data_IF_198594347103
#
_entry.id   IF_198594347103
#
_cell.length_a   1.000
_cell.length_b   1.000
_cell.length_c   1.000
_cell.angle_alpha   90.00
_cell.angle_beta   90.00
_cell.angle_gamma   90.00
#
_symmetry.space_group_name_H-M   'P 1'
#
loop_
_entity.id
_entity.type
_entity.pdbx_description
1 polymer ?
#
# COMPACT_ATOMS: atom_id res chain seq x y z
N UNK A 1 -2.17 13.77 20.46
CA UNK A 1 -3.01 13.85 19.04
C UNK A 1 -3.14 14.75 18.63
N UNK A 2 -2.20 15.55 17.17
CA UNK A 2 -2.89 16.87 16.73
C UNK A 2 -4.03 16.40 16.47
N UNK A 3 -5.06 17.74 16.79
CA UNK A 3 -6.59 18.16 16.80
C UNK A 3 -7.03 17.90 15.28
N UNK A 4 -6.48 17.30 14.31
CA UNK A 4 -6.76 17.00 12.87
C UNK A 4 -6.54 16.06 12.22
N UNK A 5 -5.95 14.95 13.58
CA UNK A 5 -6.12 13.54 13.23
C UNK A 5 -7.46 12.55 13.85
N UNK A 6 -7.83 11.95 13.01
CA UNK A 6 -8.85 10.61 13.43
C UNK A 6 -8.13 9.50 14.14
N UNK A 7 -8.44 8.92 14.60
CA UNK A 7 -7.25 7.34 14.79
C UNK A 7 -8.67 6.10 15.04
N UNK A 8 -8.47 5.20 14.23
CA UNK A 8 -9.25 3.86 14.10
C UNK A 8 -8.04 3.17 14.95
N UNK A 9 -8.56 2.33 15.60
CA UNK A 9 -8.30 1.22 16.19
C UNK A 9 -8.70 -0.09 15.73
N UNK A 10 -7.74 -0.65 14.91
CA UNK A 10 -8.75 -2.14 14.56
C UNK A 10 -7.50 -3.15 13.54
N UNK A 11 -8.04 -4.15 13.41
CA UNK A 11 -7.48 -4.95 12.06
C UNK A 11 -7.73 -4.45 10.37
N UNK A 12 -6.64 -3.99 10.02
CA UNK A 12 -6.73 -3.84 8.83
C UNK A 12 -7.49 -5.05 7.70
N UNK A 13 -7.07 -6.57 8.21
CA UNK A 13 -7.57 -7.62 7.56
C UNK A 13 -9.16 -7.85 7.62
N UNK A 14 -9.69 -7.39 8.58
CA UNK A 14 -10.66 -7.32 9.05
C UNK A 14 -11.58 -5.59 9.04
N UNK A 15 -11.21 -4.85 8.44
CA UNK A 15 -11.90 -3.57 8.63
C UNK A 15 -12.88 -3.50 7.32
N UNK A 16 -14.32 -2.65 8.20
CA UNK A 16 -15.27 -2.19 7.56
C UNK A 16 -15.13 -1.41 6.79
N UNK A 17 -14.47 -1.24 5.28
CA UNK A 17 -13.97 -0.06 4.67
C UNK A 17 -15.21 1.08 3.90
N UNK A 18 -16.41 0.65 4.26
CA UNK A 18 -18.07 1.73 3.76
C UNK A 18 -17.81 2.56 5.12
N UNK A 19 -17.22 2.28 6.70
CA UNK A 19 -17.47 2.93 7.67
C UNK A 19 -16.64 4.28 7.49
N UNK A 20 -15.16 3.88 6.43
CA UNK A 20 -14.70 5.50 6.04
C UNK A 20 -14.83 6.25 5.24
N UNK A 21 -15.81 5.52 4.77
CA UNK A 21 -16.45 6.87 3.48
C UNK A 21 -15.25 7.07 2.19
N UNK A 22 -15.55 7.47 1.09
CA UNK A 22 -14.92 7.75 -0.19
C UNK A 22 -14.62 9.14 0.07
N UNK A 23 -13.87 9.90 0.70
CA UNK A 23 -13.69 11.07 0.41
C UNK A 23 -11.87 11.73 0.84
N UNK A 24 -11.10 9.69 0.37
CA UNK A 24 -9.77 10.65 0.49
C UNK A 24 -9.51 10.85 -0.50
N UNK A 25 -7.98 11.58 -0.49
CA UNK A 25 -7.31 11.97 -1.80
C UNK A 25 -6.10 11.03 -2.15
N UNK A 26 -5.12 10.53 -0.86
CA UNK A 26 -4.37 9.85 -0.78
C UNK A 26 -4.20 8.60 0.30
N UNK A 27 -4.15 7.48 -0.31
CA UNK A 27 -3.85 6.30 1.00
C UNK A 27 -2.60 5.97 0.85
N UNK A 28 -1.71 6.04 2.11
CA UNK A 28 -0.65 5.54 2.57
C UNK A 28 -0.32 4.32 3.43
N UNK A 29 -0.35 3.43 3.08
CA UNK A 29 0.58 2.42 3.72
C UNK A 29 1.90 2.05 3.74
N UNK A 30 2.77 2.29 5.30
CA UNK A 30 3.91 2.13 5.67
C UNK A 30 4.13 0.19 6.59
N UNK A 31 2.78 -0.43 6.02
CA UNK A 31 2.46 -1.84 6.95
C UNK A 31 3.99 -2.57 6.49
N UNK A 32 4.66 -3.61 7.76
CA UNK A 32 5.54 -4.53 7.30
C UNK A 32 5.34 -5.59 8.24
N UNK A 33 5.85 -6.41 7.59
CA UNK A 33 5.43 -7.85 8.63
C UNK A 33 6.30 -7.95 9.35
N UNK A 34 6.12 -8.68 10.58
CA UNK A 34 7.43 -9.29 11.34
C UNK A 34 7.75 -9.82 10.77
N UNK A 35 9.56 -9.60 10.02
CA UNK A 35 10.22 -10.29 9.36
C UNK A 35 10.94 -11.80 10.60
N UNK A 36 10.79 -12.69 9.79
CA UNK A 36 11.60 -13.90 9.93
C UNK A 36 12.82 -13.99 9.68
N UNK A 37 13.47 -12.96 8.94
CA UNK A 37 14.98 -13.53 8.47
C UNK A 37 14.70 -14.06 6.88
N UNK A 38 13.51 -15.30 6.96
CA UNK A 38 13.78 -15.92 5.37
C UNK A 38 13.17 -14.82 4.16
N UNK A 39 13.89 -14.25 3.70
CA UNK A 39 13.54 -13.26 2.93
C UNK A 39 12.16 -13.67 1.73
N UNK A 40 12.20 -14.64 1.47
CA UNK A 40 11.03 -15.27 0.61
C UNK A 40 9.60 -15.26 1.47
N UNK A 41 9.71 -15.95 2.46
CA UNK A 41 8.53 -15.79 3.61
C UNK A 41 8.41 -13.95 3.75
N UNK A 42 8.92 -13.65 4.07
CA UNK A 42 8.93 -11.68 4.41
C UNK A 42 8.43 -11.47 3.06
N UNK A 43 9.07 -11.68 2.32
CA UNK A 43 8.24 -10.91 0.91
C UNK A 43 6.89 -11.05 0.72
N UNK A 44 6.22 -12.62 0.58
CA UNK A 44 5.37 -13.00 0.95
C UNK A 44 4.01 -12.49 1.79
N UNK A 45 4.53 -12.35 3.19
CA UNK A 45 4.07 -11.81 4.15
C UNK A 45 3.61 -10.07 3.78
N UNK A 46 4.49 -9.20 3.39
CA UNK A 46 4.43 -8.03 2.66
C UNK A 46 3.48 -8.15 1.68
N UNK A 47 3.56 -9.08 0.46
CA UNK A 47 2.62 -8.70 -0.21
C UNK A 47 0.90 -8.42 -0.03
N UNK A 48 1.01 -9.85 0.79
CA UNK A 48 -0.61 -9.58 1.31
C UNK A 48 -0.97 -8.53 2.13
N UNK A 49 -0.02 -7.81 3.14
CA UNK A 49 -0.01 -6.13 3.75
C UNK A 49 -0.51 -5.34 2.85
N UNK A 50 0.01 -5.37 0.99
CA UNK A 50 0.24 -4.91 0.49
C UNK A 50 -0.86 -4.80 -0.92
N UNK A 51 -1.66 -6.07 -1.01
CA UNK A 51 -2.96 -6.22 -1.61
C UNK A 51 -3.90 -6.07 -0.51
N UNK A 52 -3.79 -6.10 0.66
CA UNK A 52 -4.97 -5.20 1.50
C UNK A 52 -5.22 -3.62 1.95
N UNK A 53 -3.77 -3.64 1.53
CA UNK A 53 -3.21 -1.77 1.42
C UNK A 53 -4.69 -1.37 0.48
N UNK A 54 -3.89 -2.19 -1.08
CA UNK A 54 -4.80 -1.40 -2.12
C UNK A 54 -6.19 -1.70 -2.44
N UNK A 55 -6.59 -2.81 -1.72
CA UNK A 55 -8.02 -2.83 -1.67
C UNK A 55 -9.06 -2.33 -0.42
N UNK A 56 -8.38 -1.62 0.31
CA UNK A 56 -8.69 -0.28 0.67
C UNK A 56 -8.88 0.94 0.46
N UNK A 57 -7.83 0.94 -0.20
CA UNK A 57 -7.80 1.96 -1.47
C UNK A 57 -8.78 2.29 -2.16
N UNK A 58 -8.76 1.16 -2.82
CA UNK A 58 -9.86 1.14 -4.09
C UNK A 58 -11.16 1.51 -3.71
N UNK A 59 -11.42 1.13 -2.58
CA UNK A 59 -12.88 1.52 -2.03
C UNK A 59 -13.09 3.25 -1.35
N UNK A 60 -11.96 3.56 -0.64
CA UNK A 60 -12.06 4.41 -0.42
C UNK A 60 -11.48 6.29 -0.95
N UNK A 61 -10.33 5.60 -2.20
CA UNK A 61 -10.35 7.09 -2.81
C UNK A 61 -11.13 7.32 -3.80
N UNK A 62 -10.87 8.57 -3.75
CA UNK A 62 -11.78 9.81 -4.89
C UNK A 62 -10.73 9.57 -6.10
N UNK A 63 -11.84 9.41 -7.56
CA UNK A 63 -11.25 9.48 -8.74
C UNK A 63 -10.05 10.58 -8.97
N UNK A 64 -8.95 10.58 -9.29
CA UNK A 64 -7.59 10.69 -9.30
C UNK A 64 -6.98 10.86 -8.36
N UNK A 65 -7.29 10.31 -6.69
CA UNK A 65 -6.34 9.82 -5.55
C UNK A 65 -5.25 9.48 -5.97
N UNK A 66 -4.50 9.38 -4.97
CA UNK A 66 -3.22 8.22 -5.25
C UNK A 66 -3.03 7.44 -4.19
N UNK A 67 -1.94 6.16 -4.46
CA UNK A 67 -1.82 5.19 -3.18
C UNK A 67 -0.43 4.68 -3.23
N UNK A 68 0.02 4.83 -2.03
CA UNK A 68 1.57 4.57 -1.57
C UNK A 68 1.83 3.68 -0.61
N UNK A 69 2.64 2.47 -1.26
CA UNK A 69 2.48 1.53 -0.24
C UNK A 69 4.26 1.06 -0.61
N UNK A 70 4.52 0.73 1.17
CA UNK A 70 5.77 -0.10 0.93
C UNK A 70 5.68 -1.58 0.66
N UNK A 71 6.70 -2.41 0.05
CA UNK A 71 6.69 -3.45 -0.29
C UNK A 71 8.23 -4.00 -0.13
N UNK A 72 8.29 -5.04 0.49
CA UNK A 72 9.58 -6.00 0.01
C UNK A 72 9.84 -6.83 -1.28
N UNK A 73 10.74 -6.07 -1.92
CA UNK A 73 10.59 -6.52 -3.28
C UNK A 73 10.69 -7.87 -3.50
N UNK A 74 9.86 -8.92 -4.01
CA UNK A 74 10.25 -10.71 -4.07
C UNK A 74 9.66 -11.09 -5.30
N UNK A 75 9.33 -12.29 -5.85
CA UNK A 75 8.54 -13.28 -6.54
C UNK A 75 7.36 -12.48 -7.01
N UNK A 76 6.48 -11.96 -6.45
CA UNK A 76 5.70 -11.56 -6.66
C UNK A 76 4.99 -10.28 -6.65
N UNK A 77 6.28 -9.46 -6.56
CA UNK A 77 6.46 -7.71 -7.06
C UNK A 77 5.70 -7.39 -8.23
N UNK A 78 6.06 -8.00 -9.67
CA UNK A 78 6.10 -7.66 -10.66
C UNK A 78 3.82 -7.83 -10.43
N UNK A 79 3.72 -8.85 -10.32
CA UNK A 79 2.46 -9.28 -10.10
C UNK A 79 1.20 -7.93 -8.97
N UNK A 80 1.89 -7.54 -8.23
CA UNK A 80 1.98 -6.83 -7.54
C UNK A 80 1.61 -5.19 -8.35
N UNK A 81 2.47 -4.84 -9.18
CA UNK A 81 2.79 -3.86 -9.54
C UNK A 81 1.88 -3.40 -11.09
N UNK A 82 1.59 -4.87 -11.62
CA UNK A 82 0.95 -4.80 -12.48
C UNK A 82 -0.97 -4.38 -12.32
N UNK A 83 -1.04 -5.44 -11.00
CA UNK A 83 -2.45 -4.48 -10.58
C UNK A 83 -2.45 -3.52 -9.96
N UNK A 84 -1.80 -2.66 -9.46
CA UNK A 84 -1.34 -1.27 -9.48
C UNK A 84 -1.96 -0.60 -10.47
N UNK A 85 -0.87 -0.70 -11.49
CA UNK A 85 -0.54 0.03 -12.74
C UNK A 85 -2.23 -0.12 -13.65
N UNK A 86 -3.03 -1.37 -13.11
CA UNK A 86 -4.00 -1.53 -13.63
C UNK A 86 -5.15 -0.45 -13.43
N UNK A 87 -5.01 -0.36 -11.90
CA UNK A 87 -5.89 0.86 -10.97
C UNK A 87 -5.77 2.20 -11.15
N UNK A 88 -4.72 2.50 -11.34
CA UNK A 88 -4.51 3.83 -11.46
C UNK A 88 -3.18 4.45 -12.79
N UNK A 89 -3.75 5.47 -12.99
CA UNK A 89 -3.07 6.07 -14.22
C UNK A 89 -1.46 6.13 -14.84
N UNK A 90 -0.78 6.06 -13.65
CA UNK A 90 0.87 6.01 -13.70
C UNK A 90 1.03 5.28 -12.79
N UNK A 91 2.53 4.67 -12.49
CA UNK A 91 2.81 3.66 -11.68
C UNK A 91 3.95 4.38 -11.32
N UNK A 92 4.73 4.61 -10.51
CA UNK A 92 6.04 5.04 -9.67
C UNK A 92 6.72 4.06 -8.96
N UNK A 93 8.10 3.48 -9.15
CA UNK A 93 8.28 2.80 -7.84
C UNK A 93 9.78 3.34 -7.54
N UNK A 94 9.64 3.84 -6.16
CA UNK A 94 10.91 4.41 -5.34
C UNK A 94 11.24 3.77 -4.57
N UNK A 95 12.97 3.91 -4.74
CA UNK A 95 13.35 2.93 -3.18
C UNK A 95 13.73 4.60 -2.72
N UNK A 96 13.63 4.50 -1.52
CA UNK A 96 14.22 5.52 -0.42
C UNK A 96 15.25 5.99 -0.09
N UNK A 97 16.02 6.93 -0.77
CA UNK A 97 17.90 7.11 -0.10
C UNK A 97 18.28 6.56 1.04
N UNK A 98 17.07 7.05 2.06
CA UNK A 98 17.02 6.76 3.64
C UNK A 98 17.83 5.36 3.65
N UNK A 99 17.26 4.36 2.88
CA UNK A 99 16.86 3.24 3.47
C UNK A 99 18.47 2.26 3.10
N UNK A 100 18.89 1.71 4.21
CA UNK A 100 19.55 0.67 3.68
C UNK A 100 20.16 0.02 2.99
N UNK A 101 21.12 -0.27 2.18
CA UNK A 101 21.74 -1.12 0.88
C UNK A 101 21.09 -2.25 1.16
N UNK A 102 21.16 -3.20 2.31
CA UNK A 102 20.66 -4.32 2.32
C UNK A 102 19.02 -4.13 2.94
N UNK A 103 18.42 -3.33 2.96
CA UNK A 103 17.12 -3.31 3.13
C UNK A 103 16.26 -3.43 1.59
N UNK A 104 15.58 -4.42 1.16
CA UNK A 104 15.00 -4.67 -0.52
C UNK A 104 13.48 -3.95 -0.11
N UNK A 105 12.75 -2.91 1.00
CA UNK A 105 12.23 -1.82 1.01
C UNK A 105 12.00 -1.20 -0.32
N UNK A 106 10.63 -1.12 -1.10
CA UNK A 106 10.40 -0.06 -2.32
C UNK A 106 9.26 -0.17 -1.96
N UNK A 107 8.93 1.60 -2.55
CA UNK A 107 7.94 1.87 -2.24
C UNK A 107 7.11 2.12 -3.78
N UNK A 108 6.03 1.22 -4.19
CA UNK A 108 5.10 1.55 -5.07
C UNK A 108 4.14 2.42 -4.75
N UNK A 109 3.62 3.79 -5.79
CA UNK A 109 2.85 4.42 -5.99
C UNK A 109 1.98 4.59 -7.00
N UNK A 110 1.15 4.52 -6.72
CA UNK A 110 -0.23 5.13 -7.78
C UNK A 110 -0.65 6.16 -8.25
N UNK A 111 -0.75 7.15 -9.40
CA UNK A 111 -1.08 7.81 -9.15
C UNK A 111 -2.32 8.31 -10.33
N UNK A 112 -3.31 8.94 -10.08
CA UNK A 112 -4.78 8.90 -10.47
C UNK A 112 -5.57 7.91 -10.56
N UNK A 113 -6.21 7.58 -9.53
CA UNK A 113 -7.16 6.05 -9.61
C UNK A 113 -8.30 6.51 -10.57
N UNK A 114 -8.40 5.10 -11.15
CA UNK A 114 -9.13 4.77 -12.17
C UNK A 114 -10.58 4.43 -11.43
N UNK A 115 -11.31 5.32 -11.02
CA UNK A 115 -12.88 5.43 -10.97
C UNK A 115 -13.34 4.59 -11.79
N UNK A 116 -14.27 3.39 -11.99
CA UNK A 116 -14.61 2.76 -12.92
C UNK A 116 -15.97 3.11 -12.75
#
# INVERSE_FOLDING_TARGET
>A
MPTNAEIITGDVFNLDVETLGTYFNVVLSDMAPATTGHKAVDAARSYNLCETALSIAQNVLLPGGSFVCKIFQGPDFNIFTDTVKAAFKELKILKPRSSRKASREIFIIGLGFKKN
#
